data_IF_915551499469
#
_entry.id   IF_915551499469
#
_cell.length_a   1.000
_cell.length_b   1.000
_cell.length_c   1.000
_cell.angle_alpha   90.00
_cell.angle_beta   90.00
_cell.angle_gamma   90.00
#
_symmetry.space_group_name_H-M   'P 1'
#
loop_
_entity.id
_entity.type
_entity.pdbx_description
1 polymer ?
#
# COMPACT_ATOMS: atom_id res chain seq x y z
N UNK A 1 -36.17 -5.98 -32.35
CA UNK A 1 -34.72 -6.21 -31.28
C UNK A 1 -35.17 -6.15 -29.86
N UNK A 2 -35.04 -7.62 -28.97
CA UNK A 2 -35.32 -7.76 -27.74
C UNK A 2 -33.72 -6.83 -27.07
N UNK A 3 -33.25 -6.04 -26.08
CA UNK A 3 -32.20 -5.34 -25.49
C UNK A 3 -31.25 -6.35 -25.73
N UNK A 4 -30.46 -6.32 -26.49
CA UNK A 4 -29.27 -7.24 -26.73
C UNK A 4 -28.37 -7.40 -25.22
N UNK A 5 -27.98 -8.67 -24.78
CA UNK A 5 -27.23 -8.89 -23.67
C UNK A 5 -26.08 -8.63 -23.97
N UNK A 6 -25.22 -7.29 -23.32
CA UNK A 6 -24.19 -7.01 -23.41
C UNK A 6 -23.36 -8.01 -22.57
N UNK A 7 -22.47 -9.26 -22.84
CA UNK A 7 -21.86 -9.95 -22.52
C UNK A 7 -20.15 -8.97 -21.93
N UNK A 8 -19.98 -8.67 -20.58
CA UNK A 8 -19.14 -7.88 -19.97
C UNK A 8 -17.66 -9.03 -19.91
N UNK A 9 -17.09 -8.97 -21.37
CA UNK A 9 -15.85 -9.57 -21.42
C UNK A 9 -14.75 -8.68 -21.15
N UNK A 10 -14.66 -7.99 -19.64
CA UNK A 10 -13.59 -8.05 -19.49
C UNK A 10 -12.87 -9.00 -18.96
N UNK A 11 -12.07 -9.51 -19.40
CA UNK A 11 -10.86 -10.69 -19.12
C UNK A 11 -10.97 -10.80 -17.83
N UNK A 12 -11.44 -12.46 -17.38
CA UNK A 12 -11.44 -12.24 -15.99
C UNK A 12 -9.67 -12.27 -15.42
N UNK A 13 -9.78 -11.24 -14.10
CA UNK A 13 -8.35 -10.99 -13.49
C UNK A 13 -7.35 -11.77 -13.56
N UNK A 14 -6.09 -12.45 -13.93
CA UNK A 14 -5.26 -13.18 -13.93
C UNK A 14 -5.31 -13.38 -12.65
N UNK A 15 -5.23 -14.62 -12.63
CA UNK A 15 -5.01 -14.78 -10.57
C UNK A 15 -3.47 -15.13 -10.72
N UNK A 16 -3.16 -14.20 -10.28
CA UNK A 16 -1.53 -14.29 -10.11
C UNK A 16 -1.16 -15.00 -8.58
N UNK A 17 -0.15 -15.52 -8.99
CA UNK A 17 0.21 -16.02 -7.16
C UNK A 17 0.82 -15.65 -6.65
N UNK A 18 0.54 -14.81 -6.02
CA UNK A 18 0.98 -13.73 -4.78
C UNK A 18 1.67 -14.11 -3.61
N UNK A 19 1.62 -15.70 -3.06
CA UNK A 19 1.53 -16.07 -2.58
C UNK A 19 1.48 -17.81 -2.34
N UNK A 20 2.61 -18.52 -1.41
CA UNK A 20 1.67 -20.14 -1.31
C UNK A 20 0.37 -20.17 -0.42
N UNK A 21 -0.67 -20.31 -1.15
CA UNK A 21 -2.00 -19.96 -0.54
C UNK A 21 -2.17 -20.92 0.66
N UNK A 22 -1.93 -22.32 0.62
CA UNK A 22 -1.55 -23.25 1.72
C UNK A 22 -1.50 -23.07 2.66
N UNK A 23 -0.43 -22.28 2.91
CA UNK A 23 0.51 -21.48 4.38
C UNK A 23 -0.32 -20.38 4.63
N UNK A 24 -1.16 -19.92 3.98
CA UNK A 24 -1.96 -18.62 4.44
C UNK A 24 -3.02 -18.90 5.82
N UNK A 25 -2.62 -18.49 6.64
CA UNK A 25 -3.15 -18.52 8.23
C UNK A 25 -4.39 -17.54 8.27
N UNK A 26 -5.81 -17.26 8.05
CA UNK A 26 -6.64 -16.20 8.51
C UNK A 26 -7.00 -15.93 9.72
N UNK A 27 -7.33 -14.86 10.04
CA UNK A 27 -7.91 -14.37 11.75
C UNK A 27 -9.35 -14.85 11.41
N UNK A 28 -10.03 -15.43 12.22
CA UNK A 28 -11.58 -15.33 12.54
C UNK A 28 -11.81 -14.00 13.30
N UNK A 29 -12.99 -13.59 11.94
CA UNK A 29 -13.84 -12.89 12.60
C UNK A 29 -13.77 -11.03 11.66
N UNK A 30 -14.05 -10.61 10.54
CA UNK A 30 -13.69 -9.14 10.07
C UNK A 30 -13.11 -8.59 10.93
N UNK A 31 -12.25 -7.08 10.48
CA UNK A 31 -12.22 -6.17 11.06
C UNK A 31 -13.08 -4.96 10.78
N UNK A 32 -13.27 -3.86 10.82
CA UNK A 32 -14.09 -2.77 9.99
C UNK A 32 -13.06 -1.72 9.43
N UNK A 33 -13.07 -1.61 8.25
CA UNK A 33 -12.36 -0.77 7.79
C UNK A 33 -12.44 0.75 8.16
N UNK A 34 -11.03 1.28 8.19
CA UNK A 34 -11.45 2.66 8.42
C UNK A 34 -10.81 3.29 7.01
N UNK A 35 -12.62 3.89 6.87
CA UNK A 35 -12.52 4.57 5.30
C UNK A 35 -12.01 6.17 5.25
N UNK A 36 -11.94 6.55 6.20
CA UNK A 36 -11.59 7.88 6.57
C UNK A 36 -10.64 8.86 5.37
N UNK A 37 -9.65 7.94 5.02
CA UNK A 37 -8.35 8.57 4.71
C UNK A 37 -8.35 7.48 3.05
N UNK A 38 -9.32 6.83 2.04
CA UNK A 38 -9.16 5.99 1.42
C UNK A 38 -10.57 6.68 0.06
N UNK A 39 -10.37 6.73 -1.30
CA UNK A 39 -11.38 7.02 -1.79
C UNK A 39 -12.52 6.15 -1.81
N UNK A 40 -13.39 6.24 -2.10
CA UNK A 40 -14.83 5.77 -2.21
C UNK A 40 -15.14 4.80 -3.51
N UNK A 41 -15.10 3.43 -3.53
CA UNK A 41 -14.87 2.15 -4.52
C UNK A 41 -13.50 1.97 -4.93
N UNK A 42 -12.64 2.26 -4.35
CA UNK A 42 -11.07 1.79 -4.46
C UNK A 42 -11.39 -0.02 -3.83
N UNK A 43 -10.44 -0.84 -4.40
CA UNK A 43 -10.31 -1.79 -4.15
C UNK A 43 -8.91 -2.14 -3.55
N UNK A 44 -9.48 -2.29 -2.26
CA UNK A 44 -7.64 -2.69 -1.46
C UNK A 44 -7.58 -4.24 -1.85
N UNK A 45 -6.45 -4.14 -2.31
CA UNK A 45 -5.47 -5.52 -2.81
C UNK A 45 -5.60 -6.65 -2.23
N UNK A 46 -5.17 -7.77 -2.78
CA UNK A 46 -4.88 -8.80 -1.45
C UNK A 46 -3.83 -8.65 -1.37
N UNK A 47 -3.23 -8.98 -0.77
CA UNK A 47 -1.99 -8.88 0.76
C UNK A 47 -1.42 -7.46 0.62
N UNK A 48 -2.79 -6.40 0.83
CA UNK A 48 -2.25 -4.91 0.89
C UNK A 48 -1.74 -5.13 2.56
N UNK A 49 -0.83 -4.07 2.79
CA UNK A 49 -0.22 -3.96 4.06
C UNK A 49 -1.55 -3.35 5.11
N UNK A 50 -1.45 -3.47 6.02
CA UNK A 50 -2.55 -3.27 7.11
C UNK A 50 -2.71 -3.35 8.22
N UNK A 51 -2.38 -2.26 9.25
CA UNK A 51 -2.76 -2.02 10.54
C UNK A 51 -3.90 -2.48 11.18
N UNK A 52 -3.88 -3.40 11.71
CA UNK A 52 -5.11 -3.76 12.40
C UNK A 52 -5.27 -3.57 14.16
N UNK A 53 -6.32 -2.79 14.68
CA UNK A 53 -6.18 -3.06 16.33
C UNK A 53 -7.37 -3.79 16.73
N UNK A 54 -6.45 -4.20 17.49
CA UNK A 54 -7.60 -5.41 18.01
C UNK A 54 -8.33 -5.29 19.19
N UNK A 55 -8.18 -4.03 19.69
CA UNK A 55 -9.12 -3.56 20.78
C UNK A 55 -10.15 -3.01 20.16
N UNK A 56 -10.38 -2.03 19.08
CA UNK A 56 -11.54 -1.29 18.50
C UNK A 56 -12.16 -2.64 17.25
N UNK A 57 -11.29 -3.05 16.23
CA UNK A 57 -12.05 -3.97 16.07
C UNK A 57 -11.64 -3.10 14.70
N UNK A 58 -10.85 -1.82 14.36
CA UNK A 58 -10.53 -1.39 13.08
C UNK A 58 -9.09 -1.50 12.34
N UNK A 59 -9.25 -1.65 11.11
CA UNK A 59 -7.94 -1.60 10.41
C UNK A 59 -7.78 -0.29 9.40
N UNK A 60 -6.65 -0.24 9.61
CA UNK A 60 -6.05 1.15 8.76
C UNK A 60 -5.25 0.67 7.16
N UNK A 61 -5.94 0.85 6.14
CA UNK A 61 -4.16 0.07 5.46
C UNK A 61 -3.25 1.19 5.38
N UNK A 62 -2.09 0.68 5.30
CA UNK A 62 -0.93 1.58 5.05
C UNK A 62 -0.57 1.66 3.63
N UNK A 63 -0.39 3.14 3.74
CA UNK A 63 0.03 3.72 3.01
C UNK A 63 1.63 4.22 2.54
N UNK A 64 2.14 2.47 1.71
CA UNK A 64 3.35 2.66 1.22
C UNK A 64 3.37 3.29 -0.54
N UNK A 65 5.03 3.32 -0.86
CA UNK A 65 5.22 3.95 -2.53
C UNK A 65 6.81 2.61 -2.73
N UNK A 66 6.61 2.80 -3.65
CA UNK A 66 8.32 2.18 -4.24
C UNK A 66 8.59 3.13 -5.58
N UNK A 67 9.81 3.59 -4.97
CA UNK A 67 11.01 4.40 -5.88
C UNK A 67 11.22 3.66 -7.24
N UNK A 68 10.95 4.42 -8.53
CA UNK A 68 11.08 3.78 -9.66
C UNK A 68 12.33 4.25 -10.53
N UNK A 69 12.58 5.48 -9.59
CA UNK A 69 14.09 5.98 -10.51
C UNK A 69 14.62 6.96 -9.00
N UNK A 70 15.94 6.42 -8.79
CA UNK A 70 16.76 6.68 -7.84
C UNK A 70 16.98 8.17 -7.89
N UNK A 71 16.80 9.18 -6.49
CA UNK A 71 16.91 10.25 -6.51
C UNK A 71 17.63 11.04 -5.40
N UNK A 72 18.73 12.16 -5.33
CA UNK A 72 19.59 12.74 -4.72
C UNK A 72 19.02 13.21 -3.36
N UNK A 73 19.70 13.48 -2.42
CA UNK A 73 19.46 13.87 -1.07
C UNK A 73 18.57 15.38 -0.89
N UNK A 74 18.56 15.99 -2.32
CA UNK A 74 18.48 17.47 -2.89
C UNK A 74 17.19 17.89 -3.48
N UNK A 75 16.40 16.42 -3.93
CA UNK A 75 15.87 16.59 -4.69
C UNK A 75 14.26 16.59 -4.08
N UNK A 76 13.38 17.16 -4.88
CA UNK A 76 12.20 17.65 -4.81
C UNK A 76 10.93 16.99 -5.73
N UNK A 77 11.14 16.35 -6.38
CA UNK A 77 10.54 15.40 -7.52
C UNK A 77 11.08 14.07 -7.05
N UNK A 78 9.85 13.13 -7.38
CA UNK A 78 10.31 11.48 -6.69
C UNK A 78 9.50 11.06 -8.06
N UNK A 79 9.87 9.83 -8.64
CA UNK A 79 9.09 8.86 -9.47
C UNK A 79 8.91 8.12 -8.44
N UNK A 80 7.28 7.68 -8.00
CA UNK A 80 6.96 6.35 -7.57
C UNK A 80 6.38 5.06 -8.48
N UNK A 81 5.75 4.31 -7.80
CA UNK A 81 5.00 3.14 -8.80
C UNK A 81 3.70 3.79 -9.01
N UNK A 82 2.96 3.07 -9.72
CA UNK A 82 1.29 3.23 -10.65
C UNK A 82 0.41 3.21 -9.26
N UNK A 83 -0.54 3.19 -9.37
CA UNK A 83 -1.51 2.50 -8.14
C UNK A 83 -1.24 2.75 -6.42
N UNK A 84 -0.50 3.46 -6.01
CA UNK A 84 0.12 4.18 -4.81
C UNK A 84 -0.81 4.85 -4.64
N UNK A 85 -1.53 4.82 -2.74
CA UNK A 85 -2.33 5.62 -2.42
C UNK A 85 -1.97 6.37 -1.84
N UNK A 86 -1.12 7.43 -2.36
CA UNK A 86 -0.37 9.02 -1.92
C UNK A 86 -1.32 9.62 -2.15
N UNK A 87 -1.71 10.67 -1.33
CA UNK A 87 -2.19 11.94 -2.12
C UNK A 87 -1.65 13.44 -1.57
N UNK A 88 -2.45 14.55 -2.26
CA UNK A 88 -1.37 15.55 -2.02
C UNK A 88 -1.59 16.32 -0.42
N UNK A 89 -0.80 16.46 0.23
CA UNK A 89 -0.93 16.90 1.81
C UNK A 89 -0.31 15.88 2.53
N UNK A 90 -0.16 14.60 2.44
CA UNK A 90 0.71 13.58 3.04
C UNK A 90 1.99 13.81 3.15
N UNK A 91 2.52 13.19 3.97
CA UNK A 91 3.87 13.19 4.25
C UNK A 91 4.78 11.97 3.86
N UNK A 92 5.61 11.77 3.32
CA UNK A 92 6.26 10.68 2.98
C UNK A 92 7.67 10.90 3.08
N UNK A 93 8.28 9.90 4.14
CA UNK A 93 9.13 9.49 4.18
C UNK A 93 10.39 8.36 4.04
N UNK A 94 11.04 8.09 3.93
CA UNK A 94 12.29 7.23 4.31
C UNK A 94 12.90 6.78 5.58
N UNK A 95 12.42 7.23 7.00
CA UNK A 95 13.00 7.28 8.46
C UNK A 95 13.73 8.40 8.91
N UNK A 96 14.62 9.02 7.16
CA UNK A 96 15.39 10.47 7.65
C UNK A 96 14.81 12.04 8.11
N UNK A 97 13.90 11.98 7.08
CA UNK A 97 12.57 13.53 7.09
C UNK A 97 11.29 12.86 6.85
N UNK A 98 10.18 13.15 7.12
CA UNK A 98 8.52 13.13 6.21
C UNK A 98 9.03 14.84 5.40
N UNK A 99 8.35 14.72 4.35
CA UNK A 99 8.24 16.02 3.33
C UNK A 99 7.14 15.56 2.95
N UNK A 100 5.82 16.88 3.01
CA UNK A 100 5.03 17.26 2.48
C UNK A 100 4.64 16.85 0.98
N UNK A 101 3.99 16.30 0.58
CA UNK A 101 3.65 16.06 -0.92
C UNK A 101 2.32 17.16 -1.45
N UNK A 102 2.97 18.34 -2.48
CA UNK A 102 2.30 19.12 -2.95
C UNK A 102 1.51 18.67 -3.61
N UNK A 103 2.05 18.01 -5.20
CA UNK A 103 1.47 18.01 -6.45
C UNK A 103 1.88 16.18 -6.57
N UNK A 104 0.86 15.70 -7.20
CA UNK A 104 1.18 14.29 -8.07
C UNK A 104 1.04 14.50 -9.29
N UNK A 105 1.48 13.89 -10.73
CA UNK A 105 1.49 14.29 -11.71
C UNK A 105 0.94 12.64 -12.12
N UNK A 106 -0.13 12.46 -12.72
CA UNK A 106 -0.09 10.84 -13.19
C UNK A 106 -0.26 10.30 -14.27
N UNK A 107 0.04 11.92 -15.41
CA UNK A 107 -0.35 11.45 -16.68
C UNK A 107 0.53 10.39 -17.39
N UNK A 108 1.96 9.81 -16.88
CA UNK A 108 2.75 9.15 -17.35
C UNK A 108 2.41 8.00 -16.82
N UNK A 109 2.34 6.55 -18.16
CA UNK A 109 1.64 5.57 -17.61
C UNK A 109 2.65 4.56 -17.21
N UNK A 110 3.62 4.84 -17.01
CA UNK A 110 4.55 3.77 -16.41
C UNK A 110 5.04 4.20 -14.58
N UNK A 111 4.51 5.57 -13.98
CA UNK A 111 4.86 5.93 -13.06
C UNK A 111 4.18 7.12 -12.81
N UNK A 112 4.17 7.52 -11.12
CA UNK A 112 3.48 8.85 -10.82
C UNK A 112 4.70 9.80 -10.23
N UNK A 113 4.57 10.71 -11.08
CA UNK A 113 5.63 11.75 -10.44
C UNK A 113 5.10 12.89 -9.03
N UNK A 114 6.06 12.39 -8.12
CA UNK A 114 5.40 12.93 -6.55
C UNK A 114 5.97 14.34 -6.31
N UNK A 115 5.70 15.52 -6.27
CA UNK A 115 6.34 16.81 -5.98
C UNK A 115 6.50 16.78 -4.34
N UNK A 116 7.37 17.51 -4.02
CA UNK A 116 7.23 17.56 -2.51
C UNK A 116 7.51 19.14 -1.98
N UNK A 117 6.96 19.61 -0.96
CA UNK A 117 7.55 20.95 -0.42
C UNK A 117 8.87 21.27 -0.21
N UNK A 118 9.28 20.18 0.61
CA UNK A 118 10.71 20.61 1.12
C UNK A 118 11.65 18.68 0.44
N UNK A 119 12.40 18.55 0.40
CA UNK A 119 13.64 17.56 0.29
C UNK A 119 13.22 16.33 1.27
N UNK A 120 13.11 15.17 1.08
CA UNK A 120 13.23 13.63 2.14
C UNK A 120 14.26 14.16 2.67
N UNK A 121 15.64 14.48 2.30
CA UNK A 121 16.86 14.75 2.61
C UNK A 121 18.02 13.81 2.93
N UNK A 122 17.37 12.63 2.01
CA UNK A 122 18.38 11.80 1.98
C UNK A 122 18.20 11.21 0.67
N UNK A 123 19.22 10.52 0.01
CA UNK A 123 19.32 10.15 -1.46
C UNK A 123 18.28 8.68 -1.46
N UNK A 124 17.07 8.55 -2.25
CA UNK A 124 16.83 7.53 -2.50
C UNK A 124 17.35 6.04 -3.80
N UNK A 125 17.12 5.13 -3.60
CA UNK A 125 17.27 4.15 -4.78
C UNK A 125 15.74 3.27 -5.41
N UNK A 126 16.45 3.29 -6.52
CA UNK A 126 15.38 2.18 -7.32
C UNK A 126 14.87 1.15 -6.11
N UNK A 127 13.71 0.94 -6.35
CA UNK A 127 12.90 -0.43 -5.64
C UNK A 127 12.66 -0.24 -3.96
N UNK A 128 13.15 1.73 -3.57
CA UNK A 128 12.81 1.73 -2.34
C UNK A 128 11.55 1.89 -1.93
N UNK A 129 11.05 1.82 -0.93
CA UNK A 129 9.63 1.65 -0.56
C UNK A 129 9.96 3.28 0.74
N UNK A 130 8.78 3.93 -0.09
CA UNK A 130 8.39 5.15 1.06
C UNK A 130 7.26 4.85 1.79
N UNK A 131 7.09 5.38 3.10
CA UNK A 131 6.28 5.19 3.73
C UNK A 131 5.56 6.42 4.17
N UNK A 132 3.99 6.65 4.64
CA UNK A 132 3.66 8.24 4.99
C UNK A 132 4.12 8.38 6.31
N UNK A 133 4.42 9.62 6.54
CA UNK A 133 5.06 9.92 8.11
C UNK A 133 4.21 10.68 8.52
N UNK A 134 4.11 10.77 9.75
CA UNK A 134 3.01 11.41 10.82
C UNK A 134 2.98 13.15 10.33
N UNK A 135 4.32 13.73 10.38
CA UNK A 135 4.84 14.98 9.81
C UNK A 135 5.24 15.39 9.31
N UNK A 136 5.71 16.63 8.44
CA UNK A 136 7.16 16.95 7.93
C UNK A 136 8.27 16.86 9.18
N UNK A 137 9.17 16.51 8.96
CA UNK A 137 10.50 16.07 9.82
C UNK A 137 10.39 14.72 10.46
N UNK A 138 8.99 13.84 10.68
CA UNK A 138 8.91 12.63 10.77
C UNK A 138 9.79 11.65 10.20
N UNK A 139 9.91 10.76 11.30
CA UNK A 139 11.03 10.10 11.38
C UNK A 139 10.66 8.61 11.03
N UNK A 140 9.43 8.42 11.60
CA UNK A 140 8.26 7.10 11.56
C UNK A 140 7.23 6.97 10.48
N UNK A 141 6.90 5.67 10.36
CA UNK A 141 5.81 5.79 9.91
C UNK A 141 4.33 5.72 10.65
N UNK A 142 3.41 6.80 10.17
CA UNK A 142 2.21 7.05 10.82
C UNK A 142 1.31 5.86 11.07
N UNK A 143 1.61 4.92 10.83
CA UNK A 143 1.23 2.98 10.57
C UNK A 143 1.84 2.23 10.21
N UNK A 144 1.87 1.62 10.97
CA UNK A 144 2.53 0.53 10.81
C UNK A 144 1.75 -1.09 10.39
N UNK A 145 2.31 -1.64 9.53
CA UNK A 145 1.51 -3.23 9.55
C UNK A 145 2.02 -4.23 10.19
N UNK A 146 1.10 -4.78 10.96
CA UNK A 146 0.86 -6.05 11.33
C UNK A 146 0.37 -7.33 11.08
N UNK A 147 -0.55 -7.30 9.78
CA UNK A 147 -1.03 -8.22 8.66
C UNK A 147 -1.09 -7.49 8.12
N UNK A 148 -1.61 -8.33 6.86
CA UNK A 148 -1.98 -8.23 4.92
C UNK A 148 -3.45 -8.72 4.80
N UNK A 149 -3.94 -8.26 4.28
CA UNK A 149 -5.02 -8.56 3.57
C UNK A 149 -5.67 -9.63 2.83
N UNK A 150 -6.48 -10.13 3.19
CA UNK A 150 -7.00 -11.51 2.29
C UNK A 150 -7.36 -11.41 1.18
N UNK A 151 -8.35 -10.81 1.11
CA UNK A 151 -9.51 -10.67 0.17
C UNK A 151 -9.36 -9.06 -0.79
N UNK A 152 -9.52 -8.60 -1.93
CA UNK A 152 -9.99 -8.01 -2.34
C UNK A 152 -11.35 -7.39 -1.71
N UNK A 153 -11.48 -6.26 -1.00
CA UNK A 153 -12.22 -5.38 -0.06
C UNK A 153 -12.39 -3.72 -1.25
N UNK A 154 -13.69 -3.92 -1.44
CA UNK A 154 -14.33 -3.03 -2.02
C UNK A 154 -14.11 -1.47 -0.58
N UNK A 155 -13.40 -0.18 -0.67
CA UNK A 155 -13.87 0.68 0.47
C UNK A 155 -15.26 1.31 -0.12
N UNK A 156 -16.23 0.64 0.83
CA UNK A 156 -17.46 1.62 1.37
C UNK A 156 -17.97 1.63 2.40
N UNK A 157 -19.27 2.29 2.94
CA UNK A 157 -19.39 2.24 4.17
C UNK A 157 -19.69 1.67 4.97
N UNK A 158 -18.90 0.80 6.27
CA UNK A 158 -18.97 -0.33 6.55
C UNK A 158 -18.35 -1.60 5.89
N UNK A 159 -17.57 -1.57 5.24
CA UNK A 159 -17.03 -2.49 5.07
C UNK A 159 -15.72 -3.06 5.60
N UNK A 160 -15.45 -4.21 5.24
CA UNK A 160 -14.94 -5.01 6.83
C UNK A 160 -13.73 -5.91 5.80
N UNK A 161 -12.81 -6.35 6.30
CA UNK A 161 -11.81 -6.97 6.08
C UNK A 161 -11.01 -7.90 6.99
N UNK A 162 -10.62 -8.94 6.43
CA UNK A 162 -10.24 -10.49 6.97
C UNK A 162 -8.41 -10.37 6.86
N UNK A 163 -8.08 -10.47 7.92
CA UNK A 163 -6.58 -10.28 8.25
C UNK A 163 -5.76 -11.30 8.34
N UNK A 164 -4.75 -11.54 6.98
CA UNK A 164 -3.92 -12.41 7.50
C UNK A 164 -3.21 -12.69 8.32
N UNK A 165 -2.94 -14.01 9.28
CA UNK A 165 -2.12 -14.26 10.27
C UNK A 165 -0.86 -14.57 9.83
N UNK A 166 -0.89 -15.23 8.85
CA UNK A 166 0.44 -15.80 8.64
C UNK A 166 0.63 -16.02 6.97
N UNK A 167 1.71 -15.77 6.06
CA UNK A 167 1.68 -16.41 4.87
C UNK A 167 3.05 -16.37 4.55
N UNK A 168 3.25 -17.41 4.14
CA UNK A 168 4.96 -17.60 3.57
C UNK A 168 4.71 -17.56 1.41
N UNK A 169 5.92 -17.27 1.43
CA UNK A 169 6.36 -17.41 -0.18
C UNK A 169 5.71 -15.86 -0.72
N UNK A 170 5.65 -15.25 -0.09
CA UNK A 170 4.96 -13.46 -0.43
C UNK A 170 6.06 -13.19 -1.76
N UNK A 171 5.65 -12.96 -2.75
CA UNK A 171 6.07 -12.45 -3.61
C UNK A 171 6.19 -10.73 -4.08
N UNK A 172 7.08 -10.10 -2.99
CA UNK A 172 6.92 -9.01 -3.26
C UNK A 172 6.95 -7.91 -4.76
N UNK A 173 7.53 -8.48 -5.59
CA UNK A 173 7.42 -7.75 -6.76
C UNK A 173 6.39 -7.63 -7.67
N UNK A 174 4.85 -8.63 -7.18
CA UNK A 174 3.75 -9.24 -7.60
C UNK A 174 2.92 -8.01 -6.90
N UNK A 175 3.22 -7.50 -5.78
CA UNK A 175 2.49 -6.99 -4.52
C UNK A 175 1.89 -5.72 -5.53
N UNK A 176 0.22 -5.46 -5.20
CA UNK A 176 0.08 -4.24 -5.64
C UNK A 176 0.36 -2.53 -4.59
N UNK A 177 0.85 -3.19 -3.46
CA UNK A 177 0.99 -2.22 -2.39
C UNK A 177 1.89 -3.20 -1.64
N UNK A 178 3.55 -1.96 -1.38
CA UNK A 178 4.64 -2.58 -1.28
C UNK A 178 4.88 -2.42 0.24
N UNK A 179 5.41 -3.30 0.52
CA UNK A 179 5.73 -3.69 2.46
C UNK A 179 6.91 -3.08 2.70
N UNK A 180 6.88 -1.87 3.83
CA UNK A 180 8.35 -0.96 3.87
C UNK A 180 9.04 -2.14 4.86
N UNK A 181 9.94 -1.78 4.87
CA UNK A 181 11.07 -2.55 6.05
C UNK A 181 10.73 -2.89 7.57
N UNK A 182 10.16 -1.71 7.60
CA UNK A 182 9.45 -0.88 9.21
C UNK A 182 8.16 -1.95 9.40
N UNK A 183 7.08 -2.54 8.18
CA UNK A 183 6.55 -3.30 8.02
C UNK A 183 6.55 -4.69 8.34
N UNK A 184 7.93 -4.81 7.46
CA UNK A 184 8.23 -6.31 7.82
C UNK A 184 8.87 -7.00 9.13
N UNK A 185 9.72 -6.02 9.72
CA UNK A 185 10.08 -6.24 10.91
C UNK A 185 8.93 -6.51 12.35
N UNK A 186 7.34 -5.35 12.20
CA UNK A 186 6.57 -5.84 12.49
C UNK A 186 5.69 -7.25 12.24
N UNK A 187 5.46 -7.54 10.98
CA UNK A 187 4.81 -8.99 10.45
C UNK A 187 5.63 -10.21 11.06
N UNK A 188 6.80 -10.07 11.38
CA UNK A 188 7.79 -10.66 11.80
C UNK A 188 7.86 -12.12 11.21
N UNK A 189 8.39 -13.11 12.03
CA UNK A 189 8.39 -14.79 10.97
C UNK A 189 7.20 -15.88 10.68
N UNK A 190 5.56 -14.88 10.91
CA UNK A 190 4.85 -15.04 10.32
C UNK A 190 4.79 -14.93 8.81
N UNK A 191 5.48 -14.01 7.99
CA UNK A 191 5.29 -13.59 6.97
C UNK A 191 7.27 -14.06 6.59
N UNK A 192 7.06 -15.06 5.26
CA UNK A 192 8.11 -15.15 4.34
C UNK A 192 8.30 -14.33 3.13
N UNK A 193 8.85 -13.07 2.82
CA UNK A 193 8.84 -12.26 1.36
C UNK A 193 10.02 -12.98 0.79
N UNK A 194 9.88 -12.96 -0.73
CA UNK A 194 11.08 -13.29 -1.58
C UNK A 194 10.65 -11.89 -2.51
N UNK A 195 11.75 -11.67 -2.97
CA UNK A 195 11.75 -10.51 -3.93
C UNK A 195 11.10 -10.99 -5.12
#
# INVERSE_FOLDING_TARGET
>A
MPAGVSYNLNAEPVIEELCRFETVFRHSGGFNLDDSSLTDGYIVPVLAPIAVDFTTRKVKVVKNATIVEAANASATSYKIAKNSLIAVGMYLGTGAKGAEVTAIDKTNASYDLVTVAATIGAAVTVGQVLFEATAVGGTTPKNVANKLNYARTKVESGATVTAVGRAYEVIESKLKLPISDKDKASLGDNFMFQP
#
